data_IF_516980678532
#
_entry.id   IF_516980678532
#
_cell.length_a   1.000
_cell.length_b   1.000
_cell.length_c   1.000
_cell.angle_alpha   90.00
_cell.angle_beta   90.00
_cell.angle_gamma   90.00
#
_symmetry.space_group_name_H-M   'P 1'
#
loop_
_entity.id
_entity.type
_entity.pdbx_description
1 polymer ?
#
# COMPACT_ATOMS: atom_id res chain seq x y z
N UNK A 1 -38.29 6.04 53.71
CA UNK A 1 -38.22 5.96 51.96
C UNK A 1 -36.81 5.05 52.37
N UNK A 2 -36.57 4.01 50.94
CA UNK A 2 -35.56 2.95 50.37
C UNK A 2 -35.54 1.62 51.26
N UNK A 3 -36.76 1.11 51.36
CA UNK A 3 -36.86 -0.69 51.06
C UNK A 3 -36.70 -0.78 49.61
N UNK A 4 -35.74 -1.88 49.24
CA UNK A 4 -35.14 -2.62 47.86
C UNK A 4 -33.79 -2.21 47.03
N UNK A 5 -32.77 -2.00 47.82
CA UNK A 5 -31.56 -1.92 47.63
C UNK A 5 -30.94 -3.00 47.77
N UNK A 6 -31.39 -4.17 48.90
CA UNK A 6 -30.18 -4.94 49.62
C UNK A 6 -30.60 -6.26 48.70
N UNK A 7 -31.55 -6.57 48.39
CA UNK A 7 -32.46 -8.06 47.94
C UNK A 7 -31.93 -8.30 46.11
N UNK A 8 -31.30 -7.66 45.53
CA UNK A 8 -31.04 -8.00 44.25
C UNK A 8 -29.84 -8.47 44.00
N UNK A 9 -28.86 -8.68 45.02
CA UNK A 9 -27.73 -8.96 45.12
C UNK A 9 -27.54 -10.53 44.92
N UNK A 10 -28.15 -11.82 45.39
CA UNK A 10 -28.92 -13.26 45.26
C UNK A 10 -29.86 -13.34 44.44
N UNK A 11 -30.07 -13.64 43.19
CA UNK A 11 -30.71 -14.61 42.23
C UNK A 11 -30.71 -14.55 41.26
N UNK A 12 -30.99 -15.32 39.95
CA UNK A 12 -30.62 -15.31 38.79
C UNK A 12 -29.26 -15.28 38.39
N UNK A 13 -28.55 -16.65 38.55
CA UNK A 13 -28.67 -17.73 38.28
C UNK A 13 -29.25 -18.16 37.01
N UNK A 14 -28.49 -18.22 35.77
CA UNK A 14 -28.84 -19.48 35.01
C UNK A 14 -29.90 -19.37 34.02
N UNK A 15 -29.24 -18.18 32.91
CA UNK A 15 -30.52 -18.46 31.78
C UNK A 15 -29.51 -18.96 30.72
N UNK A 16 -29.67 -20.25 30.77
CA UNK A 16 -29.86 -21.00 29.26
C UNK A 16 -30.17 -20.12 28.22
N UNK A 17 -29.66 -19.42 27.28
CA UNK A 17 -30.28 -18.59 26.10
C UNK A 17 -29.14 -19.84 25.30
N UNK A 18 -29.91 -21.14 24.63
CA UNK A 18 -29.17 -21.42 23.56
C UNK A 18 -29.66 -20.92 22.24
N UNK A 19 -29.08 -20.25 21.83
CA UNK A 19 -28.96 -19.14 21.06
C UNK A 19 -27.85 -20.05 20.02
N UNK A 20 -28.45 -20.19 18.87
CA UNK A 20 -27.52 -20.58 17.45
C UNK A 20 -27.12 -19.70 17.26
N UNK A 21 -26.08 -18.37 17.91
CA UNK A 21 -25.77 -17.20 16.88
C UNK A 21 -24.45 -18.34 16.46
N UNK A 22 -24.30 -18.18 14.89
CA UNK A 22 -23.39 -19.01 14.08
C UNK A 22 -22.12 -18.25 14.51
N UNK A 23 -21.34 -18.81 15.72
CA UNK A 23 -19.46 -18.71 15.94
C UNK A 23 -19.32 -18.50 14.44
N UNK A 24 -19.21 -16.99 13.44
CA UNK A 24 -18.29 -16.97 12.75
C UNK A 24 -16.82 -17.28 13.25
N UNK A 25 -15.98 -18.08 12.88
CA UNK A 25 -14.49 -18.45 12.91
C UNK A 25 -14.23 -17.06 13.14
N UNK A 26 -13.48 -16.40 14.04
CA UNK A 26 -12.54 -15.62 14.26
C UNK A 26 -11.51 -15.47 13.27
N UNK A 27 -10.87 -16.82 13.44
CA UNK A 27 -10.09 -16.96 12.47
C UNK A 27 -9.79 -16.99 11.12
N UNK A 28 -11.23 -16.69 10.36
CA UNK A 28 -11.40 -16.72 9.09
C UNK A 28 -11.20 -15.08 8.37
N UNK A 29 -11.52 -13.83 9.31
CA UNK A 29 -11.35 -12.54 9.61
C UNK A 29 -9.54 -12.10 9.48
N UNK A 30 -9.27 -12.67 10.94
CA UNK A 30 -7.85 -12.27 10.86
C UNK A 30 -7.00 -12.98 9.70
N UNK A 31 -6.81 -14.17 9.13
CA UNK A 31 -6.27 -14.68 7.72
C UNK A 31 -6.15 -13.86 6.59
N UNK A 32 -7.87 -12.94 6.80
CA UNK A 32 -8.17 -12.34 5.34
C UNK A 32 -7.86 -11.02 5.84
N UNK A 33 -7.68 -10.28 6.88
CA UNK A 33 -6.59 -8.63 6.89
C UNK A 33 -5.50 -9.01 6.70
N UNK A 34 -4.50 -9.59 6.77
CA UNK A 34 -3.00 -9.94 6.48
C UNK A 34 -3.24 -10.60 5.16
N UNK A 35 -3.94 -10.56 4.24
CA UNK A 35 -3.66 -11.35 3.05
C UNK A 35 -4.19 -9.56 2.34
N UNK A 36 -4.69 -8.67 2.63
CA UNK A 36 -5.36 -7.36 1.84
C UNK A 36 -4.12 -6.71 1.95
N UNK A 37 -3.41 -6.56 3.41
CA UNK A 37 -2.39 -5.77 3.70
C UNK A 37 -1.05 -6.48 2.83
N UNK A 38 -0.90 -7.46 2.59
CA UNK A 38 0.35 -8.06 2.22
C UNK A 38 0.34 -8.13 0.61
N UNK A 39 -1.60 -8.16 0.30
CA UNK A 39 -1.09 -7.57 -0.84
C UNK A 39 -1.28 -5.95 -1.48
N UNK A 40 -1.32 -5.43 -0.85
CA UNK A 40 -1.17 -3.68 -0.79
C UNK A 40 0.45 -3.58 -1.08
N UNK A 41 1.29 -4.26 0.14
CA UNK A 41 3.04 -4.13 0.10
C UNK A 41 3.40 -4.73 -1.32
N UNK A 42 2.82 -5.90 -1.97
CA UNK A 42 3.16 -6.61 -3.12
C UNK A 42 3.23 -5.64 -4.27
N UNK A 43 2.01 -5.13 -4.36
CA UNK A 43 1.17 -4.09 -5.07
C UNK A 43 2.64 -2.61 -5.14
N UNK A 44 3.11 -1.86 -3.55
CA UNK A 44 4.22 -1.28 -3.91
C UNK A 44 5.27 -1.82 -4.20
N UNK A 45 5.26 -3.13 -4.00
CA UNK A 45 7.35 -3.73 -4.66
C UNK A 45 7.32 -3.85 -5.74
N UNK A 46 6.11 -4.20 -6.43
CA UNK A 46 5.42 -4.60 -8.08
C UNK A 46 5.75 -3.08 -8.67
N UNK A 47 5.24 -1.85 -8.25
CA UNK A 47 5.40 -0.56 -8.58
C UNK A 47 7.27 0.07 -8.44
N UNK A 48 7.95 -0.39 -7.17
CA UNK A 48 9.19 -0.22 -6.95
C UNK A 48 10.30 -0.93 -7.82
N UNK A 49 9.88 -2.39 -8.65
CA UNK A 49 10.88 -3.13 -9.13
C UNK A 49 11.03 -2.57 -10.81
N UNK A 50 10.12 -1.31 -11.07
CA UNK A 50 10.32 -1.20 -12.51
C UNK A 50 11.58 -0.01 -12.27
N UNK A 51 11.85 0.38 -11.17
CA UNK A 51 12.97 1.54 -10.82
C UNK A 51 14.52 1.53 -11.62
N UNK A 52 14.33 -0.17 -11.55
CA UNK A 52 16.25 -0.42 -12.39
C UNK A 52 15.47 -0.52 -13.80
N UNK A 53 14.67 -0.60 -14.67
CA UNK A 53 14.65 -0.50 -16.03
C UNK A 53 14.35 1.49 -15.93
N UNK A 54 13.64 1.58 -14.93
CA UNK A 54 13.60 3.46 -14.92
C UNK A 54 15.11 3.95 -15.19
N UNK A 55 15.67 4.19 -14.43
CA UNK A 55 17.25 4.14 -14.15
C UNK A 55 18.12 4.00 -15.84
N UNK A 56 18.02 2.48 -15.98
CA UNK A 56 18.72 2.48 -17.25
C UNK A 56 18.31 2.74 -18.56
N UNK A 57 16.92 2.92 -18.51
CA UNK A 57 16.32 3.47 -19.49
C UNK A 57 17.15 5.01 -19.71
N UNK A 58 17.02 5.81 -18.54
CA UNK A 58 17.32 7.29 -18.02
C UNK A 58 19.21 7.66 -18.50
N UNK A 59 19.49 6.47 -18.12
CA UNK A 59 20.67 6.35 -18.00
C UNK A 59 21.65 6.60 -19.95
N UNK A 60 20.53 5.54 -20.99
CA UNK A 60 20.96 5.51 -22.06
C UNK A 60 20.70 6.54 -22.44
N UNK A 61 19.09 7.22 -22.33
CA UNK A 61 18.67 8.71 -22.84
C UNK A 61 19.35 9.74 -22.45
N UNK A 62 19.97 10.04 -21.64
CA UNK A 62 20.71 10.90 -20.90
C UNK A 62 20.13 11.68 -20.34
N UNK A 63 18.92 11.22 -19.56
CA UNK A 63 17.55 12.02 -19.14
C UNK A 63 17.90 12.13 -17.48
N UNK A 64 17.39 13.17 -16.67
CA UNK A 64 17.39 13.31 -15.22
C UNK A 64 16.79 11.98 -14.59
N UNK A 65 17.16 12.14 -13.39
CA UNK A 65 16.20 11.18 -12.40
C UNK A 65 15.14 12.07 -12.08
N UNK A 66 15.17 13.06 -11.77
CA UNK A 66 13.84 14.02 -11.80
C UNK A 66 13.52 14.46 -12.87
N UNK A 67 11.55 14.00 -12.89
CA UNK A 67 11.13 14.30 -13.88
C UNK A 67 10.07 15.07 -13.42
N UNK A 68 10.13 16.76 -12.98
CA UNK A 68 8.77 17.46 -12.14
C UNK A 68 7.51 17.36 -12.91
N UNK A 69 7.15 17.23 -14.26
CA UNK A 69 6.39 17.36 -14.94
C UNK A 69 5.39 15.97 -14.71
N UNK A 70 6.50 15.07 -14.76
CA UNK A 70 5.98 13.53 -15.10
C UNK A 70 5.65 13.60 -13.17
N UNK A 71 6.15 13.72 -12.06
CA UNK A 71 5.96 13.98 -10.65
C UNK A 71 4.87 14.11 -10.19
N UNK A 72 4.38 15.38 -11.25
CA UNK A 72 2.82 16.15 -10.86
C UNK A 72 2.03 15.46 -11.73
N UNK A 73 1.99 14.99 -12.45
CA UNK A 73 0.71 14.17 -13.28
C UNK A 73 0.64 12.60 -12.66
N UNK A 74 2.01 12.11 -11.73
CA UNK A 74 1.57 10.76 -11.11
C UNK A 74 0.81 11.56 -9.64
N UNK A 75 0.70 12.29 -9.04
CA UNK A 75 0.54 12.74 -7.93
C UNK A 75 -1.09 13.43 -8.39
N UNK A 76 -1.54 13.97 -9.64
CA UNK A 76 -2.68 14.53 -9.98
C UNK A 76 -3.38 13.02 -9.89
N UNK A 77 -3.28 11.86 -10.76
CA UNK A 77 -4.11 10.83 -11.00
C UNK A 77 -3.89 10.35 -9.34
N UNK A 78 -3.47 10.38 -8.78
CA UNK A 78 -3.83 9.19 -7.32
C UNK A 78 -4.75 10.00 -6.59
N UNK A 79 -4.59 11.75 -6.67
CA UNK A 79 -5.60 12.72 -5.92
C UNK A 79 -7.27 12.27 -6.33
N UNK A 80 -7.11 12.35 -8.17
CA UNK A 80 -8.24 12.14 -8.61
C UNK A 80 -9.14 10.65 -8.39
N UNK A 81 -7.46 9.88 -8.42
CA UNK A 81 -8.58 8.54 -7.91
C UNK A 81 -9.03 8.15 -6.72
N UNK A 82 -7.94 8.88 -5.19
CA UNK A 82 -8.27 8.71 -4.00
C UNK A 82 -9.52 9.41 -4.04
N UNK A 83 -10.35 10.55 -4.50
CA UNK A 83 -11.71 11.60 -4.08
C UNK A 83 -12.49 10.71 -5.10
N UNK A 84 -12.55 10.38 -6.17
CA UNK A 84 -13.21 9.06 -6.43
C UNK A 84 -14.05 7.70 -5.60
N UNK A 85 -12.66 7.22 -5.04
CA UNK A 85 -13.31 6.49 -3.95
C UNK A 85 -13.43 6.86 -2.59
N UNK A 86 -13.90 8.16 -2.55
CA UNK A 86 -14.02 8.67 -1.23
C UNK A 86 -12.92 9.08 0.15
N UNK A 87 -11.63 8.59 -0.81
CA UNK A 87 -10.38 8.97 0.42
C UNK A 87 -10.32 10.62 0.60
N UNK A 88 -9.27 10.93 1.17
CA UNK A 88 -8.79 12.21 2.22
C UNK A 88 -7.52 12.41 0.75
N UNK A 89 -7.73 13.12 0.03
CA UNK A 89 -6.91 13.06 -1.39
C UNK A 89 -5.57 13.40 -0.56
N UNK A 90 -5.42 14.89 0.02
CA UNK A 90 -4.23 15.18 0.65
C UNK A 90 -3.21 13.72 1.45
N UNK A 91 -4.08 13.04 2.08
CA UNK A 91 -2.95 12.04 2.95
C UNK A 91 -2.97 10.95 1.55
N UNK A 92 -3.63 10.83 0.49
CA UNK A 92 -3.47 9.91 -0.87
C UNK A 92 -1.61 10.83 -1.71
N UNK A 93 -1.63 12.17 -1.49
CA UNK A 93 -0.87 12.80 -2.08
C UNK A 93 0.48 12.75 -1.41
N UNK A 94 0.29 13.05 0.38
CA UNK A 94 1.47 12.46 0.87
C UNK A 94 2.20 11.31 0.71
N UNK A 95 1.59 10.63 0.68
CA UNK A 95 1.96 8.92 0.49
C UNK A 95 2.48 8.66 -0.97
N UNK A 96 1.99 9.37 -2.04
CA UNK A 96 2.72 9.16 -3.61
C UNK A 96 3.96 9.94 -2.96
N UNK A 97 4.43 11.35 -2.50
CA UNK A 97 5.23 11.53 -2.20
C UNK A 97 6.58 10.95 -2.09
N UNK A 98 6.22 10.04 -1.11
CA UNK A 98 6.78 9.43 -0.28
C UNK A 98 7.56 8.24 -1.22
N UNK A 99 6.50 7.78 -1.80
CA UNK A 99 6.46 6.63 -3.18
C UNK A 99 7.73 7.12 -4.34
N UNK A 100 7.56 8.73 -4.61
CA UNK A 100 8.81 9.09 -5.32
C UNK A 100 9.95 9.53 -5.27
N UNK A 101 9.79 9.81 -3.65
CA UNK A 101 11.09 9.62 -2.86
C UNK A 101 11.60 8.71 -3.17
N UNK A 102 11.35 7.44 -3.07
CA UNK A 102 11.95 6.20 -2.70
C UNK A 102 12.25 5.88 -3.91
N UNK A 103 11.48 5.71 -5.33
CA UNK A 103 11.86 5.43 -6.29
C UNK A 103 13.06 6.38 -7.33
N UNK A 104 13.11 7.70 -6.49
CA UNK A 104 14.34 8.15 -6.89
C UNK A 104 15.42 7.75 -5.76
N UNK A 105 15.42 7.14 -4.67
CA UNK A 105 16.31 6.96 -4.18
C UNK A 105 17.18 5.78 -5.02
N UNK A 106 16.35 4.69 -5.02
CA UNK A 106 16.40 3.60 -5.75
C UNK A 106 17.38 3.59 -7.45
N UNK A 107 16.61 4.60 -8.11
CA UNK A 107 17.33 5.22 -9.10
C UNK A 107 18.89 5.76 -9.25
N UNK A 108 18.63 6.02 -8.39
CA UNK A 108 20.37 6.89 -8.06
C UNK A 108 21.35 5.81 -7.45
N UNK A 109 20.77 5.05 -6.85
CA UNK A 109 21.82 3.90 -6.60
C UNK A 109 22.25 3.12 -7.67
N UNK A 110 21.11 2.56 -8.38
CA UNK A 110 21.55 2.17 -10.18
C UNK A 110 22.80 2.56 -10.56
N UNK A 111 22.13 3.83 -10.99
CA UNK A 111 23.05 4.85 -11.67
C UNK A 111 24.77 5.10 -11.07
N UNK A 112 24.60 5.04 -9.40
CA UNK A 112 25.96 5.07 -8.80
C UNK A 112 26.67 3.38 -9.04
N UNK A 113 25.91 2.42 -9.20
CA UNK A 113 26.72 1.09 -9.19
C UNK A 113 27.04 1.42 -10.27
N UNK A 114 26.28 1.90 -11.63
CA UNK A 114 26.43 1.39 -13.07
C UNK A 114 27.57 2.16 -13.24
N UNK A 115 28.33 3.21 -12.44
CA UNK A 115 29.43 4.25 -12.84
C UNK A 115 30.63 3.70 -13.39
N UNK A 116 30.51 2.47 -13.34
CA UNK A 116 31.82 1.64 -13.44
C UNK A 116 31.70 1.04 -14.98
N UNK A 117 30.55 -0.09 -15.21
CA UNK A 117 29.97 -0.53 -15.95
C UNK A 117 28.38 -0.78 -16.01
N UNK A 118 27.59 -0.03 -16.97
CA UNK A 118 26.35 -0.81 -17.15
C UNK A 118 26.03 -1.75 -17.62
N UNK A 119 24.52 -2.12 -17.39
CA UNK A 119 24.06 -3.66 -17.69
C UNK A 119 23.82 -3.64 -19.08
N UNK A 120 24.39 -5.07 -19.35
CA UNK A 120 24.14 -4.99 -20.90
C UNK A 120 22.96 -5.56 -21.65
N UNK A 121 22.00 -5.58 -20.73
CA UNK A 121 20.06 -5.93 -20.56
C UNK A 121 19.36 -5.00 -20.95
N UNK A 122 18.40 -5.10 -21.88
CA UNK A 122 17.84 -3.81 -23.04
C UNK A 122 16.58 -3.31 -22.02
N UNK A 123 16.45 -2.05 -21.70
CA UNK A 123 15.27 -1.40 -20.40
C UNK A 123 14.24 -1.17 -21.26
N UNK A 124 13.29 -1.68 -20.59
CA UNK A 124 11.42 -1.83 -21.13
C UNK A 124 11.41 -0.38 -21.29
N UNK A 125 10.33 0.12 -22.84
CA UNK A 125 10.24 1.50 -23.26
C UNK A 125 9.66 2.36 -21.82
N UNK A 126 9.74 3.19 -21.63
CA UNK A 126 9.26 3.72 -20.59
C UNK A 126 7.94 4.66 -20.44
N UNK A 127 7.77 5.00 -22.35
CA UNK A 127 6.28 5.56 -22.34
C UNK A 127 4.89 4.52 -22.72
N UNK A 128 5.79 3.54 -23.43
CA UNK A 128 4.60 2.97 -24.04
C UNK A 128 4.53 1.22 -22.95
N UNK A 129 5.84 1.08 -22.24
CA UNK A 129 5.72 -0.06 -21.01
C UNK A 129 5.29 0.38 -19.79
N UNK A 130 6.35 0.79 -19.35
CA UNK A 130 6.46 1.36 -17.93
C UNK A 130 5.73 2.38 -16.95
N UNK A 131 5.25 3.35 -18.34
CA UNK A 131 4.40 4.64 -17.56
C UNK A 131 2.88 4.16 -17.56
N UNK A 132 2.55 3.72 -18.61
CA UNK A 132 0.77 2.72 -18.58
C UNK A 132 1.00 1.90 -17.30
N UNK A 133 2.18 0.87 -16.62
CA UNK A 133 2.15 0.36 -16.41
C UNK A 133 2.02 0.55 -14.27
N UNK A 134 2.80 1.81 -14.05
CA UNK A 134 2.88 2.67 -13.03
C UNK A 134 2.00 3.46 -12.58
N UNK A 135 1.07 3.39 -13.51
CA UNK A 135 -0.17 4.03 -13.79
C UNK A 135 -1.15 3.33 -13.32
N UNK A 136 -1.44 2.01 -13.65
CA UNK A 136 -1.65 1.15 -13.38
C UNK A 136 -1.98 0.15 -11.74
N UNK A 137 -0.20 0.38 -11.39
CA UNK A 137 -0.09 -0.36 -10.26
C UNK A 137 -0.47 0.88 -9.25
N UNK A 138 -0.10 2.29 -9.58
CA UNK A 138 -0.62 3.68 -8.81
C UNK A 138 -2.55 3.57 -8.32
N UNK A 139 -3.23 3.03 -9.48
CA UNK A 139 -4.66 2.87 -8.95
C UNK A 139 -4.49 1.72 -8.17
N UNK A 140 -4.37 0.65 -8.25
CA UNK A 140 -4.86 -0.73 -7.86
C UNK A 140 -3.73 -0.67 -6.16
N UNK A 141 -3.21 0.11 -6.66
CA UNK A 141 -2.20 0.63 -4.66
C UNK A 141 -3.66 1.47 -3.93
N UNK A 142 -4.09 2.34 -4.83
CA UNK A 142 -5.55 3.45 -3.87
C UNK A 142 -6.89 2.49 -3.56
N UNK A 143 -6.51 2.15 -4.62
CA UNK A 143 -8.15 0.83 -4.60
C UNK A 143 -7.97 -0.21 -3.06
N UNK A 144 -6.89 -0.33 -3.22
CA UNK A 144 -6.21 -1.22 -1.91
C UNK A 144 -6.43 -0.59 -0.83
N UNK A 145 -5.82 0.55 -0.81
CA UNK A 145 -5.96 1.49 0.42
C UNK A 145 -7.71 1.95 0.44
N UNK A 146 -8.02 2.04 -0.08
CA UNK A 146 -10.06 2.64 -0.21
C UNK A 146 -10.60 0.95 0.80
N UNK A 147 -10.16 0.05 0.20
CA UNK A 147 -11.12 -1.36 0.25
C UNK A 147 -10.50 -1.33 2.21
N UNK A 148 -8.81 -1.21 2.06
CA UNK A 148 -8.74 -1.68 3.57
C UNK A 148 -9.27 -0.58 4.55
N UNK A 149 -9.62 0.77 4.17
CA UNK A 149 -9.90 1.69 5.03
C UNK A 149 -11.79 1.91 5.11
N UNK A 150 -12.43 0.83 4.17
CA UNK A 150 -13.94 0.54 4.23
C UNK A 150 -14.02 -0.48 5.12
N UNK A 151 -13.14 -1.13 5.26
CA UNK A 151 -13.69 -2.47 5.65
C UNK A 151 -12.74 -2.36 7.52
N UNK A 152 -12.28 -0.85 8.03
CA UNK A 152 -11.45 -0.30 9.32
C UNK A 152 -10.32 -0.93 9.38
N UNK A 153 -9.75 -1.60 8.67
CA UNK A 153 -8.73 -2.28 8.10
C UNK A 153 -7.39 -0.48 9.00
N UNK A 154 -6.19 -1.20 9.48
CA UNK A 154 -5.71 0.20 10.16
C UNK A 154 -3.70 -0.58 9.68
N UNK A 155 -3.05 -0.37 8.58
CA UNK A 155 -1.46 -0.18 8.47
C UNK A 155 -0.98 0.02 9.77
N UNK A 156 -0.57 -0.49 10.93
CA UNK A 156 0.38 -0.31 11.71
C UNK A 156 1.49 -0.50 12.05
N UNK A 157 2.73 -0.87 12.80
CA UNK A 157 3.77 -1.31 13.40
C UNK A 157 3.55 -2.80 13.46
N UNK A 158 2.61 -3.24 13.76
CA UNK A 158 2.59 -5.37 13.65
C UNK A 158 2.78 -5.61 12.17
N UNK A 159 2.71 -5.39 11.43
CA UNK A 159 3.05 -5.03 10.14
C UNK A 159 4.12 -4.72 9.67
N UNK A 160 5.55 -4.32 10.21
CA UNK A 160 6.57 -3.78 9.33
C UNK A 160 7.27 -5.31 9.10
N UNK A 161 7.32 -6.40 9.78
CA UNK A 161 7.97 -7.32 9.20
C UNK A 161 7.44 -7.66 7.98
N UNK A 162 5.80 -8.17 7.91
CA UNK A 162 5.01 -8.31 6.54
C UNK A 162 5.38 -7.34 5.79
N UNK A 163 5.74 -5.98 5.62
CA UNK A 163 6.52 -4.42 4.85
C UNK A 163 7.80 -5.27 4.61
N UNK A 164 8.82 -5.26 5.13
CA UNK A 164 9.91 -5.89 5.33
C UNK A 164 10.21 -7.03 4.33
N UNK A 165 9.60 -8.06 4.71
CA UNK A 165 9.65 -9.33 3.72
C UNK A 165 9.08 -9.15 2.35
N UNK A 166 8.12 -8.02 2.03
CA UNK A 166 7.17 -8.07 0.99
C UNK A 166 7.96 -6.85 -0.07
N UNK A 167 8.99 -6.54 0.45
CA UNK A 167 9.92 -5.12 -0.06
C UNK A 167 11.37 -5.44 -0.81
N UNK A 168 11.45 -6.46 -1.21
CA UNK A 168 12.69 -6.77 -2.55
C UNK A 168 12.75 -6.25 -3.21
N UNK A 169 13.77 -5.02 -3.37
CA UNK A 169 14.53 -3.96 -3.78
C UNK A 169 15.76 -3.88 -3.56
N UNK A 170 16.60 -5.09 -4.81
CA UNK A 170 18.15 -4.89 -4.72
C UNK A 170 19.19 -3.84 -4.75
#
# INVERSE_FOLDING_TARGET
MVSKLEKVIIRITVFCVVGLFPVIPLNKAINAHNSDIEELFLLINERLSYMEHVALYKERTNSPTEDIEREAVVLMDAVETANELGLFGPSIESFFKAQISVAKAIQYRYRADWQSESPSFVPLNLQETIRPKLTQIGKSIVDKIATLYSNGEQINEEHRDLFHNSIDIE
#
